data_IF_746295323171
#
_entry.id   IF_746295323171
#
_cell.length_a   1.000
_cell.length_b   1.000
_cell.length_c   1.000
_cell.angle_alpha   90.00
_cell.angle_beta   90.00
_cell.angle_gamma   90.00
#
_symmetry.space_group_name_H-M   'P 1'
#
loop_
_entity.id
_entity.type
_entity.pdbx_description
1 polymer ?
#
# COMPACT_ATOMS: atom_id res chain seq x y z
N UNK A 1 -2.95 -3.29 -16.75
CA UNK A 1 -3.83 -4.32 -15.88
C UNK A 1 -3.06 -5.51 -14.82
N UNK A 2 -2.49 -6.58 -15.42
CA UNK A 2 -1.82 -7.76 -15.25
C UNK A 2 -0.09 -7.46 -14.36
N UNK A 3 0.45 -6.04 -14.83
CA UNK A 3 1.54 -5.31 -14.29
C UNK A 3 1.15 -4.80 -12.72
N UNK A 4 -0.07 -4.04 -12.46
CA UNK A 4 -0.58 -3.48 -11.09
C UNK A 4 -0.88 -4.16 -10.39
N UNK A 5 -1.42 -5.84 -10.61
CA UNK A 5 -1.84 -6.71 -10.40
C UNK A 5 -0.84 -7.20 -9.20
N UNK A 6 0.08 -7.57 -10.29
CA UNK A 6 1.51 -7.98 -9.54
C UNK A 6 1.72 -7.65 -8.72
N UNK A 7 2.10 -6.32 -8.95
CA UNK A 7 2.65 -5.07 -7.71
C UNK A 7 1.71 -5.05 -6.31
N UNK A 8 0.55 -5.37 -6.89
CA UNK A 8 -0.51 -5.06 -5.03
C UNK A 8 -0.16 -6.57 -4.75
N UNK A 9 -0.22 -7.59 -5.59
CA UNK A 9 0.04 -9.10 -4.60
C UNK A 9 1.55 -9.12 -4.23
N UNK A 10 2.49 -8.51 -4.38
CA UNK A 10 4.01 -8.47 -3.86
C UNK A 10 3.86 -7.37 -2.48
N UNK A 11 3.01 -6.15 -2.84
CA UNK A 11 3.22 -5.24 -1.65
C UNK A 11 2.09 -6.18 -0.24
N UNK A 12 1.07 -7.10 -0.58
CA UNK A 12 0.23 -7.87 -0.08
C UNK A 12 1.35 -8.73 0.65
N UNK A 13 1.92 -9.72 0.15
CA UNK A 13 3.10 -10.33 0.88
C UNK A 13 4.43 -9.64 1.64
N UNK A 14 4.60 -8.52 1.49
CA UNK A 14 5.33 -7.98 2.48
C UNK A 14 4.40 -7.23 3.69
N UNK A 15 3.14 -6.86 3.51
CA UNK A 15 2.01 -6.20 4.33
C UNK A 15 1.92 -7.50 5.15
N UNK A 16 1.56 -8.81 5.10
CA UNK A 16 1.48 -9.89 5.68
C UNK A 16 2.59 -10.07 6.54
N UNK A 17 4.30 -10.68 5.77
CA UNK A 17 5.36 -10.47 6.62
C UNK A 17 5.36 -9.27 7.88
N UNK A 18 4.99 -7.76 7.42
CA UNK A 18 5.50 -7.37 8.57
C UNK A 18 4.58 -6.92 9.37
N UNK A 19 3.24 -7.65 9.12
CA UNK A 19 2.17 -7.87 10.34
C UNK A 19 2.71 -8.71 11.02
N UNK A 20 3.11 -9.74 10.54
CA UNK A 20 3.56 -10.57 11.55
C UNK A 20 5.01 -10.09 12.59
N UNK A 21 6.07 -9.67 11.87
CA UNK A 21 6.95 -8.96 13.06
C UNK A 21 6.82 -7.97 13.62
N UNK A 22 5.61 -7.31 13.22
CA UNK A 22 5.23 -6.42 14.62
C UNK A 22 4.24 -6.84 15.49
N UNK A 23 3.56 -8.49 15.22
CA UNK A 23 2.62 -9.17 16.43
C UNK A 23 4.05 -9.83 16.92
N UNK A 24 4.94 -10.03 16.62
CA UNK A 24 6.49 -10.51 17.31
C UNK A 24 6.64 -9.70 17.94
N UNK A 25 6.82 -8.30 17.45
CA UNK A 25 7.62 -6.94 18.15
C UNK A 25 6.53 -6.83 19.93
N UNK A 26 5.38 -7.03 19.68
CA UNK A 26 4.34 -6.73 20.54
C UNK A 26 4.58 -7.76 21.53
N UNK A 27 4.95 -9.67 20.88
CA UNK A 27 4.93 -10.31 22.42
C UNK A 27 6.28 -10.01 23.18
N UNK A 28 7.36 -9.82 22.30
CA UNK A 28 8.57 -9.52 22.82
C UNK A 28 8.62 -8.56 23.63
N UNK A 29 7.59 -7.15 23.17
CA UNK A 29 7.79 -5.80 24.62
C UNK A 29 7.08 -6.43 26.11
N UNK A 30 5.83 -7.40 25.66
CA UNK A 30 5.42 -7.44 26.77
C UNK A 30 5.95 -8.58 27.79
N UNK A 31 7.56 -9.29 27.54
CA UNK A 31 8.13 -9.42 28.31
C UNK A 31 9.07 -8.46 28.77
N UNK A 32 9.65 -8.22 27.60
CA UNK A 32 10.60 -6.48 28.15
C UNK A 32 9.97 -5.59 27.96
N UNK A 33 9.48 -4.77 28.78
CA UNK A 33 8.99 -3.86 28.64
C UNK A 33 9.54 -2.17 28.44
N UNK A 34 11.14 -2.07 28.90
CA UNK A 34 11.63 -1.47 28.95
C UNK A 34 13.19 -1.43 28.23
N UNK A 35 12.96 -2.64 27.49
CA UNK A 35 13.85 -2.69 26.28
C UNK A 35 13.99 -1.58 24.99
N UNK A 36 14.35 -0.47 25.17
CA UNK A 36 14.49 0.77 24.67
C UNK A 36 14.66 0.02 22.66
N UNK A 37 15.75 -0.72 22.62
CA UNK A 37 16.11 -1.46 21.48
C UNK A 37 14.34 -1.26 20.34
N UNK A 38 14.05 -2.86 21.30
CA UNK A 38 13.06 -3.66 20.60
C UNK A 38 11.84 -2.35 20.60
N UNK A 39 11.67 -1.53 21.40
CA UNK A 39 10.64 -1.14 21.59
C UNK A 39 10.92 0.27 20.04
N UNK A 40 11.65 0.57 19.88
CA UNK A 40 12.51 1.19 18.20
C UNK A 40 12.22 0.58 17.29
N UNK A 41 12.52 -1.03 17.35
CA UNK A 41 12.19 -1.59 15.98
C UNK A 41 10.78 -1.84 16.01
N UNK A 42 10.05 -2.17 17.42
CA UNK A 42 8.35 -2.41 16.69
C UNK A 42 7.58 -1.10 15.98
N UNK A 43 8.13 0.10 16.99
CA UNK A 43 7.37 1.47 16.02
C UNK A 43 7.73 1.50 14.70
N UNK A 44 9.30 1.61 14.55
CA UNK A 44 9.56 1.67 13.02
C UNK A 44 8.98 0.36 12.02
N UNK A 45 8.78 -0.74 12.28
CA UNK A 45 7.93 -1.87 12.05
C UNK A 45 6.33 -1.72 11.45
N UNK A 46 6.15 -0.86 12.69
CA UNK A 46 4.74 0.18 12.94
C UNK A 46 4.43 1.11 11.20
N UNK A 47 5.60 1.52 11.33
CA UNK A 47 5.55 3.04 10.13
C UNK A 47 6.07 1.97 8.85
N UNK A 48 7.05 0.92 9.14
CA UNK A 48 6.53 0.60 7.29
C UNK A 48 5.55 -0.30 7.09
N UNK A 49 4.79 -0.54 8.26
CA UNK A 49 3.64 -0.97 7.52
C UNK A 49 2.51 -0.24 7.30
N UNK A 50 2.58 1.03 7.90
CA UNK A 50 1.55 1.91 7.35
C UNK A 50 2.15 2.75 6.08
N UNK A 51 3.61 2.93 5.40
CA UNK A 51 3.80 3.05 4.40
C UNK A 51 3.80 1.87 3.63
N UNK A 52 3.50 0.52 3.55
CA UNK A 52 3.30 -0.14 2.66
C UNK A 52 1.80 -0.32 1.96
N UNK A 53 0.42 -0.11 3.10
CA UNK A 53 -0.87 0.29 3.26
C UNK A 53 -1.22 1.25 2.37
N UNK A 54 -0.45 2.68 2.70
CA UNK A 54 -0.17 3.42 2.05
C UNK A 54 -0.31 3.47 0.29
N UNK A 55 1.15 2.64 0.61
CA UNK A 55 1.19 2.55 -1.40
C UNK A 55 0.28 1.65 -2.00
N UNK A 56 -0.50 0.51 -1.70
CA UNK A 56 -1.29 -0.04 -2.18
C UNK A 56 -2.33 0.88 -2.20
N UNK A 57 -3.16 1.77 -1.23
CA UNK A 57 -4.12 2.76 -0.99
C UNK A 57 -3.59 3.85 -2.74
N UNK A 58 -2.20 4.54 -3.09
CA UNK A 58 -1.96 5.36 -4.06
C UNK A 58 -1.99 4.82 -5.18
N UNK A 59 -1.86 3.32 -5.41
CA UNK A 59 -1.86 2.28 -6.43
C UNK A 59 -3.35 2.79 -7.07
N UNK A 60 -4.21 1.76 -5.63
CA UNK A 60 -5.47 1.31 -6.34
C UNK A 60 -6.23 3.16 -6.39
N UNK A 61 -6.08 4.18 -5.75
CA UNK A 61 -6.53 5.98 -6.23
C UNK A 61 -6.25 5.64 -7.72
N UNK A 62 -4.91 5.96 -8.01
CA UNK A 62 -4.32 6.21 -9.55
C UNK A 62 -4.93 5.47 -10.53
N UNK A 63 -5.06 4.28 -10.18
CA UNK A 63 -5.73 3.06 -11.42
C UNK A 63 -7.31 3.97 -11.61
N UNK A 64 -7.78 4.16 -10.51
CA UNK A 64 -9.37 4.97 -10.68
C UNK A 64 -9.33 5.95 -11.06
N UNK A 65 -8.58 6.83 -11.00
CA UNK A 65 -8.45 7.68 -11.54
C UNK A 65 -8.12 7.79 -13.38
N UNK A 66 -7.26 7.16 -13.98
CA UNK A 66 -6.99 6.82 -14.87
C UNK A 66 -8.79 6.14 -15.76
N UNK A 67 -8.61 5.37 -15.41
CA UNK A 67 -10.31 4.75 -15.82
C UNK A 67 -11.32 6.12 -16.22
N UNK A 68 -11.39 7.10 -15.35
CA UNK A 68 -12.21 8.00 -15.32
C UNK A 68 -11.88 9.20 -16.51
N UNK A 69 -10.86 9.22 -16.73
CA UNK A 69 -9.51 10.37 -17.93
C UNK A 69 -10.45 9.59 -19.67
N UNK A 70 -10.54 8.72 -19.60
CA UNK A 70 -10.09 7.59 -20.86
C UNK A 70 -11.91 7.70 -21.25
N UNK A 71 -12.76 7.58 -20.44
CA UNK A 71 -14.25 7.74 -20.71
C UNK A 71 -14.74 9.00 -21.08
N UNK A 72 -13.86 10.13 -21.60
CA UNK A 72 -14.19 11.69 -21.95
C UNK A 72 -13.39 12.25 -23.34
N UNK A 73 -13.36 10.81 -24.14
CA UNK A 73 -12.89 11.82 -25.40
C UNK A 73 -13.44 10.67 -26.65
N UNK A 74 -15.05 10.73 -27.02
CA UNK A 74 -14.94 10.28 -28.28
C UNK A 74 -16.50 11.15 -29.31
N UNK A 75 -16.36 11.36 -30.40
CA UNK A 75 -16.29 12.58 -30.90
C UNK A 75 -17.33 13.28 -32.51
N UNK A 76 -17.76 14.15 -32.61
CA UNK A 76 -18.58 14.65 -33.74
C UNK A 76 -18.99 16.14 -33.52
N UNK A 77 -18.67 17.10 -34.47
CA UNK A 77 -19.29 17.15 -35.88
C UNK A 77 -18.31 17.89 -36.86
N UNK A 78 -17.97 16.97 -37.86
CA UNK A 78 -17.95 17.48 -39.07
C UNK A 78 -18.82 18.74 -39.65
N UNK A 79 -19.05 19.74 -39.58
CA UNK A 79 -20.47 20.25 -40.47
C UNK A 79 -19.58 20.96 -41.68
N UNK A 80 -19.24 20.54 -42.80
CA UNK A 80 -19.24 20.81 -44.29
C UNK A 80 -20.17 22.15 -44.21
N UNK A 81 -19.94 23.29 -44.40
CA UNK A 81 -20.61 24.29 -45.00
C UNK A 81 -19.99 25.25 -45.85
#
# INVERSE_FOLDING_TARGET
MIQVDNHIAQLQLRIEKTRWFVEMGKQALAQCPDDCELLISHENMLAHLESLEGQISNILHATSESIITEQSVEPRRQAVG
#
